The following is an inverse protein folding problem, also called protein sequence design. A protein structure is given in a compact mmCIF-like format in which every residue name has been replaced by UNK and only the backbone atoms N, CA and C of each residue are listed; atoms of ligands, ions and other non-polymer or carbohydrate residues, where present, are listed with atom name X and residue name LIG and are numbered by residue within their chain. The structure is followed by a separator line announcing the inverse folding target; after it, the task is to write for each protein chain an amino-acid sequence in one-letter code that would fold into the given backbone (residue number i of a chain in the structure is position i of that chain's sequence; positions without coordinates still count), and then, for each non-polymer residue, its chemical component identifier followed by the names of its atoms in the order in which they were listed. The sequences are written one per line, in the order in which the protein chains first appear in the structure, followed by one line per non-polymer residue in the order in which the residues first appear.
data_IF_537500132424
#
_entry.id   IF_537500132424
#
_cell.length_a   1.000
_cell.length_b   1.000
_cell.length_c   1.000
_cell.angle_alpha   90.00
_cell.angle_beta   90.00
_cell.angle_gamma   90.00
#
_symmetry.space_group_name_H-M   'P 1'
#
loop_
_entity.id
_entity.type
_entity.pdbx_description
1 polymer ?
#
# COMPACT_ATOMS: atom_id res chain seq x y z
N UNK A 1 -4.63 5.06 4.05
CA UNK A 1 -3.11 4.75 3.83
C UNK A 1 -3.48 3.28 3.22
N UNK A 2 -2.64 3.30 2.09
CA UNK A 2 -2.31 1.58 1.48
C UNK A 2 -1.64 1.63 1.59
N UNK A 3 -1.34 -0.39 1.90
CA UNK A 3 0.30 -0.69 2.09
C UNK A 3 0.32 -1.81 0.96
N UNK A 4 0.91 -2.14 -0.04
CA UNK A 4 1.14 -2.40 -0.57
C UNK A 4 1.40 -4.08 -0.32
N UNK A 5 0.52 -5.06 -0.30
CA UNK A 5 0.95 -6.76 0.23
C UNK A 5 2.23 -6.85 -0.53
N UNK A 6 2.41 -6.80 -1.88
CA UNK A 6 3.41 -7.57 -2.64
C UNK A 6 5.26 -6.69 -1.81
N UNK A 7 4.82 -5.27 -1.63
CA UNK A 7 6.13 -4.33 -0.91
C UNK A 7 6.38 -5.29 0.55
N UNK A 8 5.07 -5.66 1.24
CA UNK A 8 5.08 -6.35 2.97
C UNK A 8 5.78 -7.86 2.19
N UNK A 9 5.70 -8.50 1.58
CA UNK A 9 5.83 -9.81 1.06
C UNK A 9 7.49 -10.16 1.03
N UNK A 10 8.30 -9.47 -0.15
CA UNK A 10 9.17 -8.82 -0.06
C UNK A 10 10.62 -8.31 1.16
N UNK A 11 9.76 -7.43 1.55
CA UNK A 11 10.27 -7.05 2.99
C UNK A 11 10.01 -7.71 4.42
N UNK A 12 9.35 -8.92 3.96
CA UNK A 12 9.31 -9.72 4.87
C UNK A 12 8.07 -9.25 5.99
N UNK A 13 7.47 -8.63 5.98
CA UNK A 13 7.19 -7.64 7.35
C UNK A 13 5.50 -8.08 7.56
N UNK A 14 5.64 -8.81 8.77
CA UNK A 14 3.76 -8.91 8.94
C UNK A 14 2.98 -7.91 9.66
N UNK A 15 1.58 -8.01 8.79
CA UNK A 15 0.80 -7.70 9.21
C UNK A 15 0.71 -6.69 10.88
N UNK A 16 0.99 -7.90 11.61
CA UNK A 16 1.11 -7.56 13.00
C UNK A 16 2.49 -6.74 13.58
N UNK A 17 3.19 -6.24 13.04
CA UNK A 17 4.56 -5.87 12.99
C UNK A 17 4.44 -4.32 12.73
N UNK A 18 3.29 -3.72 11.82
CA UNK A 18 2.71 -2.52 11.22
C UNK A 18 2.11 -2.07 12.39
N UNK A 19 2.15 -0.52 12.90
CA UNK A 19 1.30 0.14 13.51
C UNK A 19 -0.04 0.79 13.01
N UNK A 20 -1.10 0.00 13.25
CA UNK A 20 -2.29 -0.17 13.37
C UNK A 20 -3.02 1.70 12.80
N UNK A 21 -2.94 2.31 11.89
CA UNK A 21 -3.41 3.60 11.86
C UNK A 21 -5.07 3.60 11.46
N UNK A 22 -5.66 3.82 12.22
CA UNK A 22 -7.21 4.11 11.41
C UNK A 22 -7.41 4.42 10.19
N UNK A 23 -8.13 3.84 9.34
CA UNK A 23 -8.01 4.22 8.00
C UNK A 23 -6.65 3.51 7.32
N UNK A 24 -5.81 2.08 7.81
CA UNK A 24 -4.89 1.66 7.28
C UNK A 24 -6.21 0.62 6.24
N UNK A 25 -5.40 0.22 5.08
CA UNK A 25 -5.64 -0.48 3.66
C UNK A 25 -4.44 -2.00 3.29
N UNK A 26 -5.08 -2.80 3.02
CA UNK A 26 -3.75 -3.89 2.66
C UNK A 26 -4.11 -3.60 1.34
N UNK A 27 -3.42 -3.64 0.03
CA UNK A 27 -4.11 -3.68 -1.31
C UNK A 27 -2.89 -4.19 -2.41
N UNK A 28 -3.43 -5.07 -3.00
CA UNK A 28 -2.59 -5.53 -3.93
C UNK A 28 -1.78 -4.88 -4.81
N UNK A 29 -0.66 -4.76 -5.60
CA UNK A 29 -0.57 -3.95 -6.62
C UNK A 29 -1.02 -3.47 -7.83
N UNK A 30 -2.20 -4.40 -7.79
CA UNK A 30 -2.91 -3.97 -9.54
C UNK A 30 -4.31 -2.53 -8.72
N UNK A 31 -4.60 -2.95 -7.67
CA UNK A 31 -5.59 -1.87 -7.04
C UNK A 31 -4.41 -0.72 -6.72
N UNK A 32 -3.19 -0.45 -6.34
CA UNK A 32 -2.50 0.67 -6.41
C UNK A 32 -2.21 1.24 -7.77
N UNK A 33 -1.86 0.69 -8.84
CA UNK A 33 -2.09 0.90 -10.14
C UNK A 33 -2.74 1.84 -10.65
N UNK A 34 -4.12 1.17 -10.14
CA UNK A 34 -5.11 1.52 -10.64
C UNK A 34 -5.63 3.16 -9.69
N UNK A 35 -5.51 3.00 -8.24
CA UNK A 35 -5.32 4.70 -7.89
C UNK A 35 -4.63 5.43 -8.68
N UNK A 36 -3.43 4.64 -8.82
CA UNK A 36 -2.22 5.85 -9.39
C UNK A 36 -2.93 6.64 -11.00
N UNK A 37 -3.58 5.42 -11.69
CA UNK A 37 -3.64 5.98 -13.23
C UNK A 37 -5.21 6.84 -12.74
N UNK A 38 -5.56 6.63 -11.70
CA UNK A 38 -6.89 8.20 -11.49
C UNK A 38 -6.29 9.49 -10.87
N UNK A 39 -5.21 9.13 -10.27
CA UNK A 39 -4.67 10.20 -9.46
C UNK A 39 -3.96 11.32 -10.60
N UNK A 40 -4.52 12.74 -10.53
CA UNK A 40 -4.08 14.12 -11.14
C UNK A 40 -2.47 13.73 -11.05
N UNK A 41 -1.54 13.82 -9.86
CA UNK A 41 -0.81 13.41 -9.04
C UNK A 41 -0.05 12.84 -8.42
N UNK A 42 0.93 12.01 -9.20
CA UNK A 42 1.24 11.08 -8.58
C UNK A 42 2.91 11.42 -7.81
N UNK A 43 3.29 11.14 -6.66
CA UNK A 43 4.61 11.81 -6.01
C UNK A 43 5.16 10.43 -5.76
N UNK A 44 6.40 10.05 -5.83
CA UNK A 44 6.51 8.63 -5.44
C UNK A 44 7.77 9.78 -4.36
N UNK A 45 7.53 9.15 -3.13
CA UNK A 45 8.73 9.61 -2.11
C UNK A 45 9.29 7.98 -1.31
#
# INVERSE_FOLDING_TARGET
IHVCTMSMDVMGIKKEELIDYPHMSYVGVGTFVDMFSNAKQCWFM
#
